data_IF_424319825920
#
_entry.id   IF_424319825920
#
_cell.length_a   1.000
_cell.length_b   1.000
_cell.length_c   1.000
_cell.angle_alpha   90.00
_cell.angle_beta   90.00
_cell.angle_gamma   90.00
#
_symmetry.space_group_name_H-M   'P 1'
#
loop_
_entity.id
_entity.type
_entity.pdbx_description
1 polymer ?
#
# COMPACT_ATOMS: atom_id res chain seq x y z
N UNK A 1 -15.06 -25.12 -23.23
CA UNK A 1 -14.81 -24.58 -21.93
C UNK A 1 -13.44 -24.67 -21.83
N UNK A 2 -12.89 -22.84 -21.88
CA UNK A 2 -11.50 -23.14 -22.12
C UNK A 2 -10.99 -23.32 -20.37
N UNK A 3 -10.30 -24.00 -19.91
CA UNK A 3 -9.53 -23.68 -18.95
C UNK A 3 -9.36 -22.15 -18.77
N UNK A 4 -9.34 -21.52 -17.90
CA UNK A 4 -9.14 -20.18 -17.45
C UNK A 4 -7.61 -20.68 -16.67
N UNK A 5 -6.73 -20.29 -17.51
CA UNK A 5 -5.04 -20.82 -16.56
C UNK A 5 -5.34 -19.81 -15.63
N UNK A 6 -5.17 -20.08 -14.37
CA UNK A 6 -5.63 -19.50 -12.96
C UNK A 6 -4.08 -18.49 -13.04
N UNK A 7 -3.47 -18.39 -13.93
CA UNK A 7 -2.04 -17.36 -13.25
C UNK A 7 -2.04 -16.07 -12.55
N UNK A 8 -1.68 -15.92 -11.95
CA UNK A 8 -1.25 -14.80 -11.45
C UNK A 8 -0.33 -13.86 -12.05
N UNK A 9 -1.35 -12.55 -12.80
CA UNK A 9 -0.02 -11.55 -13.84
C UNK A 9 0.61 -10.93 -12.51
N UNK A 10 2.37 -10.67 -13.01
CA UNK A 10 2.51 -9.99 -11.70
C UNK A 10 3.09 -9.01 -12.33
N UNK A 11 2.59 -8.53 -13.57
CA UNK A 11 2.93 -7.33 -13.73
C UNK A 11 1.37 -6.38 -14.16
N UNK A 12 0.79 -6.86 -13.16
CA UNK A 12 -0.72 -6.37 -12.49
C UNK A 12 -0.56 -5.89 -11.07
N UNK A 13 -1.49 -4.46 -10.64
CA UNK A 13 -1.30 -3.78 -9.50
C UNK A 13 -2.61 -3.47 -9.76
N UNK A 14 -3.70 -3.56 -8.14
CA UNK A 14 -4.76 -3.17 -7.88
C UNK A 14 -4.52 -2.21 -6.78
N UNK A 15 -5.17 -1.28 -6.95
CA UNK A 15 -5.10 0.39 -5.98
C UNK A 15 -6.55 0.70 -5.48
N UNK A 16 -7.07 0.14 -4.02
CA UNK A 16 -8.24 -0.06 -3.67
C UNK A 16 -7.87 0.98 -2.41
N UNK A 17 -8.82 1.96 -2.83
CA UNK A 17 -8.78 3.79 -2.31
C UNK A 17 -8.11 4.62 -3.10
N UNK A 18 -8.68 6.07 -3.72
CA UNK A 18 -8.10 6.70 -4.80
C UNK A 18 -7.93 7.99 -3.80
N UNK A 19 -7.76 7.63 -2.81
CA UNK A 19 -7.65 9.39 -1.69
C UNK A 19 -6.19 9.50 -2.03
N UNK A 20 -5.77 10.84 -1.25
CA UNK A 20 -3.68 11.41 -1.15
C UNK A 20 -2.83 10.26 -1.58
N UNK A 21 -3.03 9.43 -0.59
CA UNK A 21 -2.08 8.24 -0.54
C UNK A 21 -2.11 6.85 -2.37
N UNK A 22 -3.44 6.86 -1.96
CA UNK A 22 -3.67 5.88 -3.25
C UNK A 22 -3.27 6.03 -4.49
N UNK A 23 -3.62 7.73 -4.89
CA UNK A 23 -3.21 8.50 -6.61
C UNK A 23 -1.68 8.51 -6.04
N UNK A 24 -1.04 8.83 -5.06
CA UNK A 24 0.30 9.52 -4.80
C UNK A 24 0.87 7.96 -4.98
N UNK A 25 0.47 6.86 -4.59
CA UNK A 25 1.19 5.56 -4.97
C UNK A 25 0.78 5.05 -6.68
N UNK A 26 -0.07 5.30 -6.77
CA UNK A 26 -0.63 4.84 -8.51
C UNK A 26 0.52 6.06 -9.16
N UNK A 27 0.90 6.80 -8.70
CA UNK A 27 1.42 8.07 -9.64
C UNK A 27 2.75 7.55 -9.54
N UNK A 28 3.41 7.20 -8.56
CA UNK A 28 4.51 6.32 -8.26
C UNK A 28 5.46 5.38 -8.78
N UNK A 29 3.97 4.43 -9.01
CA UNK A 29 4.14 2.57 -9.52
C UNK A 29 3.45 2.89 -11.02
N UNK A 30 3.18 4.15 -11.99
CA UNK A 30 3.25 4.52 -13.09
C UNK A 30 4.84 4.86 -13.42
N UNK A 31 4.99 5.72 -12.98
CA UNK A 31 6.71 6.13 -13.14
C UNK A 31 7.32 5.14 -12.87
N UNK A 32 7.87 4.16 -11.72
CA UNK A 32 8.31 2.87 -11.40
C UNK A 32 8.70 1.69 -12.71
N UNK A 33 7.66 1.64 -13.68
CA UNK A 33 7.21 0.57 -14.77
C UNK A 33 7.86 -0.40 -14.39
N UNK A 34 7.57 -1.17 -12.67
CA UNK A 34 7.25 -2.14 -12.30
C UNK A 34 5.89 -2.83 -12.48
N UNK A 35 5.01 -2.64 -13.24
CA UNK A 35 3.92 -2.88 -13.83
C UNK A 35 3.60 -2.52 -14.86
N UNK A 36 2.26 -3.47 -15.54
CA UNK A 36 2.26 -3.11 -17.23
C UNK A 36 0.52 -2.75 -16.84
N UNK A 37 -0.03 -3.08 -15.77
CA UNK A 37 -1.47 -2.78 -15.97
C UNK A 37 -1.24 -2.48 -14.42
N UNK A 38 -2.63 -1.24 -14.22
CA UNK A 38 -3.00 -0.80 -12.95
C UNK A 38 -4.22 0.17 -12.79
N UNK A 39 -5.36 -1.44 -12.20
CA UNK A 39 -6.78 -0.75 -11.77
C UNK A 39 -6.60 0.12 -10.47
N UNK A 40 -7.56 1.42 -10.49
CA UNK A 40 -8.31 1.68 -9.39
C UNK A 40 -9.25 1.58 -8.97
N UNK A 41 -9.67 1.55 -7.80
CA UNK A 41 -10.72 0.94 -7.56
C UNK A 41 -11.22 2.29 -6.17
N UNK A 42 -12.36 2.58 -5.96
CA UNK A 42 -12.66 3.65 -5.26
C UNK A 42 -14.12 3.58 -4.72
N UNK A 43 -14.87 3.80 -3.46
CA UNK A 43 -16.33 3.75 -3.78
C UNK A 43 -17.03 4.59 -4.55
N UNK A 44 -16.16 5.89 -4.58
CA UNK A 44 -16.59 7.04 -5.24
C UNK A 44 -16.11 6.69 -6.90
N UNK A 45 -16.65 6.14 -7.85
CA UNK A 45 -16.32 5.82 -9.42
C UNK A 45 -15.89 6.71 -10.20
N UNK A 46 -16.43 8.07 -9.56
CA UNK A 46 -15.96 9.29 -10.47
C UNK A 46 -14.73 9.92 -9.85
N UNK A 47 -14.16 9.47 -8.77
CA UNK A 47 -12.53 9.72 -8.27
C UNK A 47 -12.05 8.74 -9.15
N UNK A 48 -12.22 7.48 -8.91
CA UNK A 48 -11.41 6.49 -9.33
C UNK A 48 -11.17 6.86 -11.00
N UNK A 49 -12.19 7.17 -11.24
CA UNK A 49 -11.96 7.45 -13.41
C UNK A 49 -10.87 8.97 -13.34
N UNK A 50 -11.49 9.64 -12.76
CA UNK A 50 -10.59 10.68 -12.75
C UNK A 50 -9.13 10.69 -12.24
N UNK A 51 -8.91 9.73 -11.36
CA UNK A 51 -7.62 9.51 -10.61
C UNK A 51 -6.83 8.61 -11.68
N UNK A 52 -7.73 7.72 -12.73
CA UNK A 52 -7.41 6.84 -13.71
C UNK A 52 -6.52 7.65 -15.37
N UNK A 53 -7.92 8.66 -15.25
CA UNK A 53 -7.26 9.34 -16.78
C UNK A 53 -6.28 10.76 -16.12
N UNK A 54 -6.51 11.21 -15.63
CA UNK A 54 -4.92 11.86 -14.60
C UNK A 54 -3.88 11.34 -14.95
N UNK A 55 -3.70 9.90 -14.50
CA UNK A 55 -2.30 9.39 -14.36
C UNK A 55 -2.00 8.69 -15.67
N UNK A 56 -2.98 8.56 -15.99
CA UNK A 56 -2.79 7.55 -17.63
C UNK A 56 -2.22 8.63 -18.68
N UNK A 57 -2.74 10.16 -18.23
CA UNK A 57 -2.33 10.86 -19.32
C UNK A 57 -0.59 11.10 -18.89
N UNK A 58 0.17 10.92 -17.92
CA UNK A 58 1.37 10.81 -17.66
C UNK A 58 2.06 10.01 -18.04
N UNK A 59 1.15 8.88 -18.71
CA UNK A 59 1.98 7.69 -18.38
C UNK A 59 2.74 7.93 -20.35
N UNK A 60 2.34 8.80 -21.33
CA UNK A 60 3.13 9.61 -22.08
C UNK A 60 4.84 10.01 -22.07
N UNK A 61 5.02 9.52 -20.56
CA UNK A 61 5.90 10.38 -20.03
C UNK A 61 7.13 9.22 -18.90
N UNK A 62 6.41 8.25 -19.31
CA UNK A 62 6.95 7.07 -18.29
C UNK A 62 6.78 5.53 -19.07
N UNK A 63 6.78 4.45 -18.34
CA UNK A 63 6.89 3.12 -19.47
C UNK A 63 5.32 2.69 -19.71
N UNK A 64 5.16 2.08 -21.09
CA UNK A 64 3.75 1.89 -21.29
C UNK A 64 3.07 0.78 -19.81
N UNK A 65 1.45 1.65 -19.35
CA UNK A 65 1.11 0.86 -18.23
C UNK A 65 -0.47 1.10 -18.88
N UNK A 66 -1.14 0.29 -18.60
CA UNK A 66 -2.44 0.33 -19.09
C UNK A 66 -3.27 0.86 -17.53
N UNK A 67 -3.71 1.75 -17.62
CA UNK A 67 -4.15 2.37 -16.17
C UNK A 67 -6.03 2.70 -16.57
N UNK A 68 -6.76 2.24 -15.27
CA UNK A 68 -8.27 2.60 -15.50
C UNK A 68 -8.80 1.96 -14.49
N UNK A 69 -10.17 2.85 -14.58
CA UNK A 69 -11.10 2.55 -13.14
C UNK A 69 -11.50 1.13 -13.39
N UNK A 70 -11.63 0.07 -12.41
CA UNK A 70 -12.16 -0.59 -12.66
C UNK A 70 -13.38 -1.37 -11.17
N UNK A 71 -12.90 -2.19 -11.23
CA UNK A 71 -14.33 -3.02 -10.09
C UNK A 71 -13.34 -4.14 -9.13
N UNK A 72 -13.97 -5.09 -8.44
CA UNK A 72 -13.41 -6.14 -7.94
C UNK A 72 -13.72 -7.34 -8.89
N UNK A 73 -14.30 -7.40 -9.79
CA UNK A 73 -14.00 -8.37 -10.75
C UNK A 73 -13.01 -8.38 -11.70
N UNK A 74 -11.89 -7.20 -11.66
CA UNK A 74 -10.81 -7.17 -12.26
C UNK A 74 -9.55 -7.70 -11.29
N UNK A 75 -10.20 -8.07 -10.00
CA UNK A 75 -8.94 -8.36 -8.78
C UNK A 75 -7.93 -9.70 -8.71
N UNK A 76 -8.96 -10.45 -9.66
CA UNK A 76 -8.50 -11.73 -9.52
C UNK A 76 -7.06 -12.95 -9.80
N UNK A 77 -6.95 -11.63 -10.95
CA UNK A 77 -5.25 -12.22 -11.22
C UNK A 77 -4.53 -11.01 -11.20
N UNK A 78 -4.27 -10.07 -10.22
CA UNK A 78 -3.65 -9.35 -10.00
C UNK A 78 -2.15 -10.07 -8.66
N UNK A 79 -1.60 -9.18 -8.92
CA UNK A 79 0.12 -9.88 -8.21
C UNK A 79 -0.24 -9.06 -6.91
N UNK A 80 -0.03 -7.81 -6.92
CA UNK A 80 -0.46 -7.09 -5.37
C UNK A 80 -1.71 -6.28 -5.71
N UNK A 81 -2.58 -6.26 -4.42
CA UNK A 81 -3.60 -5.53 -4.46
C UNK A 81 -3.03 -4.69 -2.97
N UNK A 82 -2.85 -3.29 -3.46
CA UNK A 82 -2.90 -1.93 -2.51
C UNK A 82 -3.98 -2.02 -2.10
N UNK A 83 -3.99 -1.79 -0.39
CA UNK A 83 -5.34 -1.04 -0.01
C UNK A 83 -4.86 -0.11 1.03
N UNK A 84 -5.16 1.00 0.00
CA UNK A 84 -5.04 2.29 1.15
C UNK A 84 -6.71 3.05 1.73
N UNK A 85 -7.31 2.38 1.42
CA UNK A 85 -8.74 3.06 1.75
C UNK A 85 -9.40 2.80 3.22
N UNK A 86 -10.01 3.77 3.49
CA UNK A 86 -10.01 4.26 5.08
C UNK A 86 -10.53 5.51 4.68
N UNK A 87 -11.46 5.96 6.22
CA UNK A 87 -11.73 6.94 6.53
C UNK A 87 -10.82 7.67 7.25
N UNK A 88 -11.01 9.11 7.07
CA UNK A 88 -9.99 10.30 8.09
C UNK A 88 -11.00 10.55 9.17
N UNK A 89 -10.41 10.80 10.23
CA UNK A 89 -10.62 11.41 11.95
C UNK A 89 -11.68 12.45 11.19
N UNK A 90 -13.13 12.76 11.52
CA UNK A 90 -13.52 13.74 11.67
C UNK A 90 -13.58 14.71 13.18
N UNK A 91 -13.84 16.07 13.23
CA UNK A 91 -14.14 16.67 14.67
C UNK A 91 -14.86 16.07 15.14
N UNK A 92 -14.48 15.91 17.11
CA UNK A 92 -15.26 15.02 17.95
C UNK A 92 -15.25 13.26 17.54
N UNK A 93 -14.68 12.98 16.79
CA UNK A 93 -14.46 11.45 16.75
C UNK A 93 -13.22 10.95 17.25
N UNK A 94 -13.44 10.20 18.28
CA UNK A 94 -12.53 9.10 19.00
C UNK A 94 -11.10 8.32 18.44
N UNK A 95 -10.46 7.72 18.20
CA UNK A 95 -9.60 7.07 18.03
C UNK A 95 -9.95 6.12 17.76
N UNK A 96 -10.66 5.52 18.78
CA UNK A 96 -11.60 4.01 19.03
C UNK A 96 -12.39 4.14 18.02
N UNK A 97 -13.45 4.89 17.68
CA UNK A 97 -14.84 5.54 16.25
C UNK A 97 -13.67 4.95 15.22
N UNK A 98 -12.75 5.88 14.93
CA UNK A 98 -11.85 6.12 13.35
C UNK A 98 -11.36 4.47 13.56
N UNK A 99 -11.06 3.52 14.80
CA UNK A 99 -10.48 2.03 14.41
C UNK A 99 -11.72 1.09 13.91
N UNK A 100 -12.57 1.17 14.73
CA UNK A 100 -13.29 0.32 14.45
C UNK A 100 -14.17 0.80 13.06
N UNK A 101 -14.62 2.00 12.65
CA UNK A 101 -14.83 2.42 10.90
C UNK A 101 -14.50 2.06 9.92
N UNK A 102 -12.69 2.21 10.42
CA UNK A 102 -12.02 1.36 9.50
C UNK A 102 -11.12 -0.05 9.21
N UNK A 103 -12.25 -0.30 10.83
CA UNK A 103 -12.12 -2.02 10.71
C UNK A 103 -12.91 -2.83 9.84
N UNK A 104 -14.30 -2.24 9.76
CA UNK A 104 -15.56 -2.11 8.75
C UNK A 104 -15.31 -2.17 7.25
N UNK A 105 -14.45 -0.93 7.13
CA UNK A 105 -14.23 -0.29 5.78
C UNK A 105 -13.24 -1.77 5.33
N UNK A 106 -12.26 -2.03 5.99
CA UNK A 106 -11.63 -3.24 5.57
C UNK A 106 -11.87 -4.20 5.53
N UNK A 107 -12.44 -4.63 6.48
CA UNK A 107 -13.62 -6.06 6.31
C UNK A 107 -14.17 -5.97 4.91
N UNK A 108 -14.80 -5.33 4.87
CA UNK A 108 -15.76 -5.23 3.78
C UNK A 108 -15.05 -5.17 2.28
N UNK A 109 -14.02 -4.26 2.17
CA UNK A 109 -13.17 -4.72 1.09
C UNK A 109 -12.31 -5.71 0.51
N UNK A 110 -11.52 -6.50 1.83
CA UNK A 110 -11.46 -7.68 2.29
C UNK A 110 -12.48 -9.02 1.53
N UNK A 111 -13.35 -8.70 2.20
CA UNK A 111 -14.93 -10.06 1.55
C UNK A 111 -15.09 -9.80 0.17
N UNK A 112 -14.94 -8.81 -0.51
CA UNK A 112 -14.90 -8.61 -2.06
C UNK A 112 -13.69 -8.94 -2.85
N UNK A 113 -12.88 -8.89 -2.12
CA UNK A 113 -11.44 -9.71 -3.01
C UNK A 113 -11.50 -11.08 -2.99
N UNK A 114 -11.64 -11.68 -1.64
CA UNK A 114 -11.80 -12.64 -1.33
C UNK A 114 -12.71 -13.98 -2.36
N UNK A 115 -13.75 -12.94 -2.74
CA UNK A 115 -14.79 -13.17 -3.68
C UNK A 115 -14.39 -13.59 -4.67
N UNK A 116 -13.34 -12.55 -5.61
CA UNK A 116 -12.78 -13.10 -6.40
C UNK A 116 -11.74 -14.23 -6.87
N UNK A 117 -11.81 -15.37 -5.99
CA UNK A 117 -10.70 -16.51 -5.66
C UNK A 117 -9.53 -15.50 -5.74
N UNK A 118 -9.15 -14.63 -5.60
CA UNK A 118 -7.62 -13.60 -5.77
C UNK A 118 -7.08 -14.82 -4.56
N UNK A 119 -5.82 -14.88 -5.13
CA UNK A 119 -4.27 -15.48 -5.10
C UNK A 119 -2.69 -14.87 -5.05
N UNK A 120 -2.57 -13.37 -5.16
CA UNK A 120 -1.84 -12.23 -4.91
C UNK A 120 -1.59 -12.25 -3.72
N UNK A 121 -0.75 -10.87 -3.33
CA UNK A 121 -0.51 -10.51 -2.36
C UNK A 121 -1.24 -9.38 -2.03
N UNK A 122 -1.69 -9.30 -0.25
CA UNK A 122 -2.51 -8.12 0.14
C UNK A 122 -1.48 -6.85 0.44
N UNK A 123 -1.46 -5.94 0.11
CA UNK A 123 -0.67 -4.79 1.02
C UNK A 123 -1.15 -3.97 1.54
N UNK A 124 -1.23 -3.71 3.14
CA UNK A 124 -2.59 -2.72 3.48
C UNK A 124 -1.33 -1.37 4.12
N UNK A 125 -1.81 -0.27 3.64
CA UNK A 125 -1.47 1.34 3.71
C UNK A 125 -2.27 2.07 4.68
N UNK A 126 -3.86 1.41 4.88
CA UNK A 126 -4.60 2.05 5.71
C UNK A 126 -4.52 2.13 7.29
N UNK A 127 -4.63 3.28 7.72
CA UNK A 127 -4.63 3.40 9.46
C UNK A 127 -5.62 3.23 10.27
N UNK A 128 -5.19 2.53 10.93
CA UNK A 128 -3.84 2.20 11.86
C UNK A 128 -3.56 0.66 11.50
N UNK A 129 -2.71 1.13 10.83
CA UNK A 129 -1.80 -0.41 9.78
C UNK A 129 -1.95 -1.31 10.11
N UNK A 130 -1.16 -1.81 11.41
CA UNK A 130 -1.28 -3.23 12.19
C UNK A 130 -2.59 -3.40 12.18
N UNK A 131 -3.17 -2.99 13.10
CA UNK A 131 -4.83 -3.55 13.39
C UNK A 131 -5.08 -3.69 12.02
N UNK A 132 -5.56 -2.81 10.62
CA UNK A 132 -5.94 -3.13 9.67
C UNK A 132 -5.11 -4.39 8.58
N UNK A 133 -3.80 -4.70 8.93
CA UNK A 133 -3.18 -5.69 8.64
C UNK A 133 -3.66 -6.98 8.96
N UNK A 134 -4.01 -6.68 10.71
CA UNK A 134 -4.44 -7.94 11.12
C UNK A 134 -5.78 -8.95 10.51
N UNK A 135 -6.46 -7.32 10.58
CA UNK A 135 -7.82 -7.48 10.66
C UNK A 135 -8.21 -7.78 8.84
N UNK A 136 -7.12 -7.28 7.92
CA UNK A 136 -7.22 -8.25 6.56
C UNK A 136 -6.74 -9.38 6.94
N UNK A 137 -5.87 -10.18 7.56
CA UNK A 137 -5.46 -11.28 7.41
C UNK A 137 -6.58 -12.61 8.07
N UNK A 138 -6.98 -12.05 8.81
CA UNK A 138 -8.25 -12.30 9.69
C UNK A 138 -9.14 -13.04 8.55
N UNK A 139 -9.82 -11.86 8.22
CA UNK A 139 -11.18 -11.98 6.55
C UNK A 139 -10.82 -12.40 5.78
N UNK A 140 -9.61 -12.49 5.31
CA UNK A 140 -9.11 -13.00 4.41
C UNK A 140 -8.91 -14.33 4.65
N UNK A 141 -8.32 -15.15 5.48
CA UNK A 141 -7.89 -16.65 5.89
C UNK A 141 -6.86 -16.73 5.09
N UNK A 142 -6.52 -16.23 4.54
CA UNK A 142 -4.85 -16.06 3.78
C UNK A 142 -3.71 -16.42 4.19
N UNK A 143 -2.82 -16.95 4.40
CA UNK A 143 -1.38 -17.40 4.70
C UNK A 143 -0.88 -16.20 4.96
N UNK A 144 0.16 -15.83 5.91
CA UNK A 144 0.79 -14.64 6.56
C UNK A 144 1.88 -13.85 5.32
N UNK A 145 2.27 -14.38 4.71
CA UNK A 145 2.74 -14.59 3.93
C UNK A 145 2.58 -13.77 2.79
N UNK A 146 1.15 -13.69 2.56
CA UNK A 146 0.24 -13.00 1.71
C UNK A 146 -0.87 -12.01 1.97
N UNK A 147 -0.32 -11.31 3.50
CA UNK A 147 -1.06 -10.20 3.76
C UNK A 147 0.15 -9.34 4.87
N UNK A 148 0.50 -8.18 4.51
CA UNK A 148 1.52 -7.17 4.65
C UNK A 148 1.30 -6.05 5.57
N UNK A 149 1.64 -4.96 6.07
CA UNK A 149 1.51 -4.06 6.18
C UNK A 149 2.67 -3.37 6.02
N UNK A 150 2.31 -1.78 5.07
CA UNK A 150 3.18 -0.88 5.35
C UNK A 150 4.19 -0.90 6.46
N UNK A 151 3.70 -0.77 7.78
CA UNK A 151 4.49 -0.94 9.10
C UNK A 151 4.93 0.47 9.28
N UNK A 152 6.18 0.11 9.86
CA UNK A 152 7.34 1.20 9.37
C UNK A 152 8.65 1.52 8.39
N UNK A 153 8.10 0.85 7.44
CA UNK A 153 8.61 1.65 6.02
C UNK A 153 8.62 2.94 6.28
N UNK A 154 7.85 4.13 6.28
CA UNK A 154 7.89 5.50 6.17
C UNK A 154 8.77 5.70 7.28
N UNK A 155 8.89 5.36 8.50
CA UNK A 155 9.29 6.41 9.59
C UNK A 155 10.69 5.77 9.56
N UNK A 156 10.66 4.82 8.88
CA UNK A 156 12.87 4.17 8.46
C UNK A 156 13.04 5.59 6.98
N UNK A 157 12.60 5.71 7.12
CA UNK A 157 12.70 6.23 5.23
C UNK A 157 12.61 7.80 5.86
N UNK A 158 11.96 8.33 6.86
CA UNK A 158 12.14 9.49 7.47
C UNK A 158 13.36 9.37 8.75
N UNK A 159 13.61 8.47 9.00
CA UNK A 159 15.04 8.52 10.19
C UNK A 159 15.99 8.34 9.29
N UNK A 160 15.79 7.67 7.99
CA UNK A 160 17.07 8.22 6.90
C UNK A 160 17.67 9.23 6.57
N UNK A 161 16.45 9.99 6.10
CA UNK A 161 16.22 11.50 5.51
C UNK A 161 16.78 12.28 7.02
N UNK A 162 16.92 12.34 7.95
CA UNK A 162 17.01 12.93 8.88
C UNK A 162 18.45 12.99 9.74
N UNK A 163 18.67 11.31 9.50
CA UNK A 163 20.41 11.15 9.83
C UNK A 163 21.34 11.79 8.47
N UNK A 164 20.50 11.29 7.38
CA UNK A 164 21.17 11.96 5.74
C UNK A 164 21.42 13.71 6.11
N UNK A 165 20.51 14.14 6.54
CA UNK A 165 20.96 15.87 6.94
C UNK A 165 21.96 16.31 8.03
N UNK A 166 21.94 15.29 9.17
CA UNK A 166 22.51 15.80 10.10
C UNK A 166 24.16 15.58 10.37
N UNK A 167 24.03 14.37 9.35
CA UNK A 167 25.85 13.47 9.24
C UNK A 167 26.39 14.23 7.73
N UNK A 168 25.40 15.59 6.89
CA UNK A 168 25.45 15.85 5.73
C UNK A 168 25.66 14.40 4.17
N UNK A 169 24.85 13.63 4.51
CA UNK A 169 25.45 12.55 3.36
C UNK A 169 24.12 12.18 2.53
N UNK A 170 24.10 11.78 1.44
CA UNK A 170 22.86 11.39 1.15
C UNK A 170 22.12 10.10 1.96
N UNK A 171 21.18 10.28 2.40
CA UNK A 171 19.87 9.47 2.65
C UNK A 171 19.94 8.02 2.47
N UNK A 172 20.64 7.85 1.01
CA UNK A 172 20.60 6.23 0.33
C UNK A 172 22.03 5.61 1.21
N UNK A 173 23.17 5.87 1.54
CA UNK A 173 24.11 5.75 2.40
C UNK A 173 24.01 5.45 3.62
N UNK A 174 22.79 5.88 4.11
CA UNK A 174 22.22 5.80 5.81
C UNK A 174 21.36 4.42 5.73
N UNK A 175 22.07 3.66 6.44
CA UNK A 175 21.15 2.33 6.75
C UNK A 175 20.50 2.29 8.09
N UNK A 176 19.35 2.77 8.54
CA UNK A 176 18.60 2.43 9.91
C UNK A 176 17.57 2.27 9.78
N UNK A 177 16.87 1.93 10.52
CA UNK A 177 15.28 0.84 10.60
C UNK A 177 14.71 1.26 12.08
N UNK A 178 13.20 1.60 11.58
CA UNK A 178 12.64 2.21 12.68
C UNK A 178 11.96 0.93 12.77
N UNK A 179 11.51 -0.16 13.91
CA UNK A 179 10.79 -1.46 13.84
C UNK A 179 9.75 -1.72 15.55
N UNK A 180 8.73 -2.58 15.04
CA UNK A 180 7.85 -2.57 16.18
C UNK A 180 6.66 -2.16 15.32
N UNK A 181 5.49 -1.61 16.10
CA UNK A 181 4.35 -1.22 15.55
C UNK A 181 4.68 0.32 15.31
N UNK A 182 3.48 0.56 14.11
CA UNK A 182 3.74 1.83 13.12
C UNK A 182 2.89 3.00 14.66
N UNK A 183 3.44 3.91 15.12
CA UNK A 183 2.79 4.71 16.25
C UNK A 183 3.84 4.79 17.49
N UNK A 184 3.05 5.24 18.64
CA UNK A 184 4.10 5.37 19.68
C UNK A 184 5.10 4.38 20.54
N UNK A 185 5.10 3.28 20.66
CA UNK A 185 5.61 2.13 20.60
C UNK A 185 7.09 1.36 19.64
N UNK A 186 7.26 2.41 18.26
CA UNK A 186 7.96 2.18 17.19
C UNK A 186 9.68 2.36 18.23
N UNK A 187 10.44 1.80 17.23
CA UNK A 187 11.93 1.65 17.82
C UNK A 187 12.83 2.03 17.00
N UNK A 188 13.91 3.00 17.16
CA UNK A 188 14.80 3.10 16.55
C UNK A 188 15.90 2.29 16.48
N UNK A 189 15.93 1.40 15.58
CA UNK A 189 17.34 0.11 15.62
C UNK A 189 18.77 0.74 15.89
N UNK A 190 19.06 0.95 16.56
CA UNK A 190 20.62 1.71 16.81
C UNK A 190 21.78 0.69 16.52
N UNK A 191 21.64 -0.42 16.95
CA UNK A 191 22.37 -1.19 16.57
C UNK A 191 23.06 -1.63 16.20
N UNK A 192 22.04 -1.12 14.62
CA UNK A 192 22.58 -1.93 13.44
C UNK A 192 22.37 -0.61 12.83
N UNK A 193 21.99 0.60 12.99
CA UNK A 193 22.26 1.92 12.35
C UNK A 193 23.42 2.16 11.87
N UNK A 194 24.29 2.05 10.35
CA UNK A 194 25.74 2.69 9.87
C UNK A 194 25.37 3.64 8.74
N UNK A 195 26.43 4.28 7.97
CA UNK A 195 26.53 4.76 6.89
C UNK A 195 27.77 4.22 6.45
N UNK A 196 27.30 3.89 5.76
CA UNK A 196 28.50 2.71 4.21
C UNK A 196 28.85 1.95 5.23
N UNK A 197 28.57 1.05 5.83
CA UNK A 197 29.18 0.39 6.69
C UNK A 197 29.92 0.66 8.14
N UNK A 198 29.45 2.50 8.27
CA UNK A 198 30.64 2.49 9.65
C UNK A 198 29.41 2.84 10.62
N UNK A 199 29.31 1.84 11.82
CA UNK A 199 28.53 2.33 12.62
C UNK A 199 28.00 3.89 13.10
N UNK A 200 26.97 3.96 13.58
CA UNK A 200 26.72 5.33 14.22
C UNK A 200 26.62 5.19 15.42
N UNK A 201 27.01 4.04 16.16
CA UNK A 201 27.49 4.28 18.11
C UNK A 201 29.01 4.36 18.26
#
# INVERSE_FOLDING_TARGET
>A
MSEKCECVNVRKVVIVGCGFVGSASAFALMQSGLFSEMVLIDVDKDRAEGEAMDISHGASFAGPMKIYAGGYEDVGDASIIVITAGANQKPNETRLDLVQKNAKIMTDVVTQIKEQEYKGILLIVSNPVDIMTQVAMEVSGFPEHRVFGSGTVLDSARLRYHLGQHLRVDSRSVHAFVIGEHGDSEIAAWSSANVSGVPLN
#
